data_IF_125738241955
#
_entry.id   IF_125738241955
#
_cell.length_a   1.000
_cell.length_b   1.000
_cell.length_c   1.000
_cell.angle_alpha   90.00
_cell.angle_beta   90.00
_cell.angle_gamma   90.00
#
_symmetry.space_group_name_H-M   'P 1'
#
loop_
_entity.id
_entity.type
_entity.pdbx_description
1 polymer ?
#
# COMPACT_ATOMS: atom_id res chain seq x y z
N UNK A 1 -53.88 14.80 50.55
CA UNK A 1 -53.28 13.12 51.37
C UNK A 1 -53.04 11.98 50.29
N UNK A 2 -52.39 11.86 50.10
CA UNK A 2 -51.78 10.39 49.49
C UNK A 2 -51.56 10.01 48.26
N UNK A 3 -50.91 10.26 47.42
CA UNK A 3 -49.48 9.02 47.01
C UNK A 3 -50.11 7.83 46.31
N UNK A 4 -49.73 7.33 45.20
CA UNK A 4 -49.67 6.30 44.44
C UNK A 4 -49.08 6.55 42.75
N UNK A 5 -48.68 5.64 42.82
CA UNK A 5 -47.11 5.25 41.97
C UNK A 5 -47.13 5.23 40.41
N UNK A 6 -46.21 5.00 39.35
CA UNK A 6 -45.69 4.46 38.18
C UNK A 6 -46.54 4.68 37.18
N UNK A 7 -45.86 4.73 36.00
CA UNK A 7 -44.58 3.84 35.53
C UNK A 7 -43.88 5.01 34.69
N UNK A 8 -42.53 4.45 34.52
CA UNK A 8 -41.62 4.82 33.39
C UNK A 8 -42.18 4.03 32.35
N UNK A 9 -41.34 4.28 30.75
CA UNK A 9 -41.35 3.22 29.77
C UNK A 9 -41.39 4.09 28.42
N UNK A 10 -40.12 4.99 28.09
CA UNK A 10 -40.04 5.55 26.47
C UNK A 10 -38.43 5.98 26.15
N UNK A 11 -37.86 5.22 26.18
CA UNK A 11 -36.86 5.32 26.05
C UNK A 11 -35.50 4.55 25.20
N UNK A 12 -36.25 3.36 25.10
CA UNK A 12 -35.75 2.42 24.39
C UNK A 12 -35.63 1.96 22.94
N UNK A 13 -36.39 3.08 22.22
CA UNK A 13 -36.95 2.78 21.00
C UNK A 13 -36.48 3.24 19.70
N UNK A 14 -35.50 4.61 20.14
CA UNK A 14 -34.49 5.78 19.30
C UNK A 14 -33.81 5.28 18.68
N UNK A 15 -32.61 4.31 19.38
CA UNK A 15 -31.36 3.55 19.45
C UNK A 15 -31.17 2.40 18.31
N UNK A 16 -32.46 2.08 18.08
CA UNK A 16 -32.10 0.62 17.05
C UNK A 16 -32.56 0.80 15.86
N UNK A 17 -32.54 1.89 15.44
CA UNK A 17 -33.51 2.33 13.54
C UNK A 17 -31.84 2.86 12.82
N UNK A 18 -30.59 3.22 13.68
CA UNK A 18 -29.78 3.55 13.27
C UNK A 18 -28.40 2.53 13.41
N UNK A 19 -28.98 1.49 13.13
CA UNK A 19 -27.71 0.44 12.87
C UNK A 19 -28.41 -0.77 11.97
N UNK A 20 -29.77 -0.17 11.25
CA UNK A 20 -30.38 -1.27 10.69
C UNK A 20 -29.96 -0.23 9.39
N UNK A 21 -29.68 0.12 8.79
CA UNK A 21 -28.82 1.04 7.29
C UNK A 21 -27.76 0.84 6.80
N UNK A 22 -27.07 0.22 7.56
CA UNK A 22 -25.44 -0.67 6.97
C UNK A 22 -26.01 -1.43 5.80
N UNK A 23 -26.52 -0.63 4.47
CA UNK A 23 -26.77 -0.94 3.37
C UNK A 23 -25.15 -1.47 3.13
N UNK A 24 -25.55 -2.67 2.25
CA UNK A 24 -24.06 -3.69 1.88
C UNK A 24 -23.62 -2.29 0.65
N UNK A 25 -23.01 -1.87 0.64
CA UNK A 25 -21.99 -1.15 -0.24
C UNK A 25 -21.06 -2.42 -1.03
N UNK A 26 -21.08 -2.41 -2.11
CA UNK A 26 -19.72 -3.39 -2.82
C UNK A 26 -18.71 -2.75 -2.35
N UNK A 27 -18.19 -3.78 -1.87
CA UNK A 27 -16.75 -3.59 -0.89
C UNK A 27 -15.45 -3.45 -2.06
N UNK A 28 -14.17 -2.79 -2.00
CA UNK A 28 -13.28 -2.13 -2.56
C UNK A 28 -12.09 -2.21 -1.56
N UNK A 29 -10.58 -1.97 -2.36
CA UNK A 29 -9.46 -1.85 -1.39
C UNK A 29 -8.32 -1.05 -1.81
N UNK A 30 -7.76 0.02 -0.99
CA UNK A 30 -6.65 1.12 -1.14
C UNK A 30 -5.39 0.90 -2.21
N UNK A 31 -4.98 -0.20 -3.12
CA UNK A 31 -3.60 0.06 -3.73
C UNK A 31 -2.75 -0.44 -2.96
N UNK A 32 -1.45 0.06 -3.57
CA UNK A 32 -0.15 -0.13 -1.99
C UNK A 32 -0.09 0.76 -1.06
N UNK A 33 -1.40 1.98 -0.79
CA UNK A 33 -1.34 2.90 0.22
C UNK A 33 -1.72 2.08 1.18
N UNK A 34 -0.71 2.75 2.45
CA UNK A 34 -0.95 2.51 3.85
C UNK A 34 -2.05 3.44 4.49
N UNK A 35 -2.47 2.74 5.48
CA UNK A 35 -3.16 3.68 6.72
C UNK A 35 -1.99 4.57 7.27
N UNK A 36 -2.40 6.17 7.39
CA UNK A 36 -1.43 7.25 7.91
C UNK A 36 -0.95 6.93 9.05
N UNK A 37 -0.12 7.19 9.11
CA UNK A 37 1.45 7.22 9.60
C UNK A 37 1.08 7.58 11.30
N UNK A 38 1.61 6.72 12.36
CA UNK A 38 1.46 7.07 13.97
C UNK A 38 0.79 6.00 14.45
N UNK A 39 1.22 5.79 15.81
CA UNK A 39 0.46 4.90 16.73
C UNK A 39 -0.97 5.26 17.19
N UNK A 40 -1.30 6.32 17.64
CA UNK A 40 -2.24 7.25 18.33
C UNK A 40 -3.37 6.71 17.08
N UNK A 41 -3.11 6.73 15.80
CA UNK A 41 -3.95 7.33 14.55
C UNK A 41 -4.05 5.88 14.17
N UNK A 42 -3.41 4.81 14.16
CA UNK A 42 -3.36 3.78 13.75
C UNK A 42 -4.67 3.09 14.95
N UNK A 43 -4.73 3.30 16.12
CA UNK A 43 -5.94 2.88 17.66
C UNK A 43 -7.03 3.09 17.34
N UNK A 44 -7.23 4.50 16.13
CA UNK A 44 -8.54 4.58 15.79
C UNK A 44 -8.75 4.77 14.75
N UNK A 45 -8.66 3.40 14.04
CA UNK A 45 -8.99 3.31 12.73
C UNK A 45 -8.42 4.07 11.81
N UNK A 46 -7.14 4.62 11.69
CA UNK A 46 -6.92 5.88 10.74
C UNK A 46 -7.51 6.56 10.83
N UNK A 47 -8.20 7.52 12.03
CA UNK A 47 -9.32 8.47 11.97
C UNK A 47 -7.87 9.76 12.46
N UNK A 48 -8.47 10.63 11.85
CA UNK A 48 -7.41 12.12 12.35
C UNK A 48 -7.56 13.09 11.79
N UNK A 49 -8.34 13.34 10.62
CA UNK A 49 -8.51 14.71 9.61
C UNK A 49 -9.40 15.74 10.62
N UNK A 50 -9.81 15.44 11.37
CA UNK A 50 -11.05 16.75 12.00
C UNK A 50 -10.27 16.78 13.61
N UNK A 51 -10.29 15.92 13.66
CA UNK A 51 -9.47 15.77 15.58
C UNK A 51 -8.41 14.73 15.65
N UNK A 52 -6.90 15.64 15.48
CA UNK A 52 -5.88 14.76 15.29
C UNK A 52 -5.25 14.50 16.86
N UNK A 53 -4.18 13.47 16.68
CA UNK A 53 -3.69 13.17 18.25
C UNK A 53 -2.73 14.56 18.71
N UNK A 54 -2.10 14.93 19.89
CA UNK A 54 -1.57 15.47 20.23
C UNK A 54 -0.36 15.37 20.30
N UNK A 55 0.23 14.02 19.69
CA UNK A 55 1.36 13.62 19.25
C UNK A 55 2.43 13.95 18.08
N UNK A 56 1.97 15.23 17.10
CA UNK A 56 2.64 15.72 16.18
C UNK A 56 2.15 14.47 15.34
N UNK A 57 1.94 13.68 15.30
CA UNK A 57 1.47 12.69 14.10
C UNK A 57 0.23 13.64 13.07
N UNK A 58 -0.34 14.47 13.67
CA UNK A 58 -1.06 14.86 12.82
C UNK A 58 -0.45 15.73 11.38
N UNK A 59 1.14 15.72 11.15
CA UNK A 59 1.63 15.61 10.34
C UNK A 59 1.09 14.98 8.82
N UNK A 60 0.67 13.20 9.47
CA UNK A 60 0.42 12.61 8.67
C UNK A 60 -1.18 12.74 8.17
N UNK A 61 -2.15 12.97 8.82
CA UNK A 61 -3.53 12.95 8.71
C UNK A 61 -3.68 14.61 8.08
N UNK A 62 -3.33 15.61 9.31
CA UNK A 62 -4.12 16.50 8.66
C UNK A 62 -2.70 17.47 9.15
N UNK A 63 -1.92 18.27 8.11
CA UNK A 63 -1.01 19.30 8.49
C UNK A 63 -1.60 21.15 9.36
N UNK A 64 -3.13 20.96 9.28
CA UNK A 64 -3.81 22.21 10.03
C UNK A 64 -3.24 21.81 11.61
N UNK A 65 -3.72 20.49 11.87
CA UNK A 65 -3.09 19.90 13.21
C UNK A 65 -1.92 20.45 14.11
N UNK A 66 -0.94 20.23 13.33
CA UNK A 66 0.34 21.38 14.21
C UNK A 66 -0.44 22.51 14.62
N UNK A 67 -1.02 23.27 14.29
CA UNK A 67 -1.77 24.70 15.27
C UNK A 67 -1.76 23.97 16.61
N UNK A 68 -2.71 23.45 16.88
CA UNK A 68 -2.87 22.77 18.10
C UNK A 68 -1.76 22.25 18.97
N UNK A 69 -0.76 22.45 18.96
CA UNK A 69 0.26 21.69 20.19
C UNK A 69 0.66 23.07 20.45
N UNK A 70 0.61 23.01 21.84
CA UNK A 70 1.37 24.12 22.62
C UNK A 70 2.59 24.18 22.76
N UNK A 71 3.62 22.95 22.87
CA UNK A 71 4.63 22.95 23.25
C UNK A 71 5.53 22.33 22.73
N UNK A 72 7.01 21.94 22.18
CA UNK A 72 7.44 21.51 21.99
C UNK A 72 6.98 19.84 22.06
N UNK A 73 7.13 19.22 20.87
CA UNK A 73 6.58 17.43 20.65
C UNK A 73 7.33 16.75 19.64
N UNK A 74 8.16 15.82 20.65
CA UNK A 74 8.99 15.01 19.65
C UNK A 74 8.13 13.19 19.88
N UNK A 75 7.92 12.88 18.95
CA UNK A 75 7.22 11.57 18.82
C UNK A 75 7.93 10.31 17.79
N UNK A 76 8.63 9.44 18.07
CA UNK A 76 9.23 8.71 17.44
C UNK A 76 8.75 7.21 17.84
N UNK A 77 8.58 6.19 16.95
CA UNK A 77 8.22 5.28 16.76
C UNK A 77 8.22 4.26 15.68
N UNK A 78 7.89 3.55 15.50
CA UNK A 78 7.85 2.09 14.44
C UNK A 78 6.31 1.21 14.51
N UNK A 79 6.63 0.42 13.15
CA UNK A 79 4.69 0.04 12.76
C UNK A 79 5.76 -1.37 11.97
N UNK A 80 4.84 -2.35 12.76
CA UNK A 80 5.66 -3.91 12.34
C UNK A 80 4.09 -4.40 11.27
N UNK A 81 4.03 -4.49 10.06
CA UNK A 81 3.52 -5.56 9.17
C UNK A 81 4.02 -6.85 8.97
N UNK A 82 2.64 -7.86 9.44
CA UNK A 82 2.44 -9.04 8.90
C UNK A 82 1.99 -9.63 8.36
N UNK A 83 2.22 -9.62 6.50
CA UNK A 83 1.47 -9.88 5.72
C UNK A 83 1.46 -11.35 5.51
N UNK A 84 0.53 -11.90 4.92
CA UNK A 84 0.32 -13.15 5.20
C UNK A 84 -1.05 -13.41 4.08
N UNK A 85 -0.46 -14.26 2.22
CA UNK A 85 -1.43 -14.35 1.59
C UNK A 85 -1.39 -16.11 0.92
N UNK A 86 -2.30 -16.77 0.36
CA UNK A 86 -2.32 -17.81 -0.78
C UNK A 86 -2.74 -17.11 -1.85
N UNK A 87 -2.85 -18.57 -2.93
CA UNK A 87 -3.64 -18.39 -3.74
C UNK A 87 -3.90 -19.72 -4.31
N UNK A 88 -5.29 -20.23 -4.93
CA UNK A 88 -5.46 -21.17 -4.95
C UNK A 88 -5.44 -21.46 -6.32
N UNK A 89 -5.14 -22.28 -7.52
CA UNK A 89 -5.51 -22.59 -8.33
C UNK A 89 -6.74 -23.31 -8.93
N UNK A 90 -7.61 -22.78 -9.72
CA UNK A 90 -8.61 -23.35 -10.43
C UNK A 90 -8.91 -24.45 -11.08
N UNK A 91 -7.86 -25.10 -11.94
CA UNK A 91 -7.87 -26.12 -12.27
C UNK A 91 -7.10 -27.19 -11.67
N UNK A 92 -5.81 -26.93 -10.89
CA UNK A 92 -4.98 -27.96 -9.91
C UNK A 92 -5.36 -28.31 -8.62
N UNK A 93 -6.26 -27.09 -8.47
CA UNK A 93 -6.60 -27.13 -6.97
C UNK A 93 -5.49 -27.09 -5.91
N UNK A 94 -4.24 -26.76 -6.54
CA UNK A 94 -3.10 -26.10 -5.66
C UNK A 94 -2.67 -24.75 -4.67
N UNK A 95 -2.88 -25.06 -3.47
CA UNK A 95 -2.36 -23.96 -2.68
C UNK A 95 -0.72 -23.67 -2.60
N UNK A 96 -0.93 -22.32 -2.97
CA UNK A 96 0.65 -21.73 -2.97
C UNK A 96 0.76 -20.90 -1.88
N UNK A 97 1.45 -20.63 -1.19
CA UNK A 97 1.59 -19.48 0.22
C UNK A 97 2.41 -18.44 0.12
N UNK A 98 2.14 -17.59 0.31
CA UNK A 98 3.44 -16.39 0.10
C UNK A 98 4.03 -16.44 1.49
N UNK A 99 5.39 -16.16 0.84
CA UNK A 99 6.76 -15.85 2.00
C UNK A 99 6.45 -15.04 2.83
N UNK A 100 6.46 -15.28 4.16
CA UNK A 100 6.00 -14.21 5.61
C UNK A 100 7.19 -13.09 5.62
N UNK A 101 7.73 -12.54 5.55
CA UNK A 101 8.69 -11.54 6.25
C UNK A 101 8.01 -10.23 6.65
N UNK A 102 8.08 -10.00 8.11
CA UNK A 102 8.00 -8.51 8.73
C UNK A 102 8.31 -7.35 8.03
N UNK A 103 7.39 -6.30 7.91
CA UNK A 103 8.23 -5.11 7.53
C UNK A 103 8.16 -4.19 8.17
N UNK A 104 9.32 -3.49 8.95
CA UNK A 104 8.86 -2.29 9.78
C UNK A 104 8.95 -1.32 9.06
N UNK A 105 8.33 -0.32 9.69
CA UNK A 105 8.36 0.83 9.00
C UNK A 105 8.46 2.15 10.34
N UNK A 106 9.40 3.02 10.45
CA UNK A 106 9.53 3.85 11.52
C UNK A 106 9.14 4.93 10.88
N UNK A 107 8.50 5.92 11.92
CA UNK A 107 8.03 7.09 11.93
C UNK A 107 8.38 8.01 13.07
N UNK A 108 8.54 9.31 12.25
CA UNK A 108 9.00 10.53 13.41
C UNK A 108 8.62 11.73 13.10
N UNK A 109 7.84 12.57 14.24
CA UNK A 109 7.24 13.56 14.01
C UNK A 109 7.81 14.28 15.16
N UNK A 110 7.99 15.49 14.83
CA UNK A 110 8.70 16.99 15.69
C UNK A 110 7.39 18.33 15.55
N UNK A 111 6.97 18.82 16.54
CA UNK A 111 5.85 19.98 16.13
C UNK A 111 6.21 20.83 17.40
N UNK A 112 6.26 22.36 17.06
CA UNK A 112 6.40 23.71 18.26
C UNK A 112 5.63 24.75 17.67
N UNK A 113 4.88 25.42 18.75
CA UNK A 113 4.32 26.15 18.49
C UNK A 113 5.25 27.24 18.67
N UNK A 114 5.23 28.63 17.70
CA UNK A 114 6.03 29.42 17.23
C UNK A 114 6.00 30.75 17.97
N UNK A 115 4.58 31.04 18.10
CA UNK A 115 3.81 32.28 18.58
C UNK A 115 2.50 31.69 18.73
N UNK A 116 1.35 32.86 19.23
CA UNK A 116 0.02 32.56 19.56
C UNK A 116 -0.76 32.16 17.72
N UNK A 117 -0.44 32.35 16.86
CA UNK A 117 -1.43 32.03 15.55
C UNK A 117 -0.39 31.09 14.82
N UNK A 118 1.26 31.39 15.09
CA UNK A 118 2.58 30.05 13.98
C UNK A 118 2.62 28.98 14.89
N UNK A 119 2.49 27.95 14.07
CA UNK A 119 3.33 26.50 14.73
C UNK A 119 3.87 26.15 13.18
N UNK A 120 5.11 25.44 13.51
CA UNK A 120 5.92 24.09 12.65
C UNK A 120 6.36 23.07 12.87
N UNK A 121 6.56 22.12 11.68
CA UNK A 121 6.54 20.79 12.16
C UNK A 121 7.11 20.19 11.16
N UNK A 122 7.67 18.98 11.45
CA UNK A 122 8.61 17.91 10.42
C UNK A 122 8.49 16.60 10.67
N UNK A 123 7.19 15.69 9.53
CA UNK A 123 7.46 14.45 9.54
C UNK A 123 8.29 13.82 8.80
N UNK A 124 8.75 12.72 9.54
CA UNK A 124 9.64 11.60 8.20
C UNK A 124 8.84 10.10 8.51
N UNK A 125 7.70 10.23 7.46
CA UNK A 125 7.64 8.61 8.06
C UNK A 125 6.78 7.70 6.61
N UNK A 126 6.48 6.32 6.54
CA UNK A 126 6.21 5.49 5.54
C UNK A 126 4.35 5.32 4.46
N UNK A 127 4.45 6.38 3.82
CA UNK A 127 2.97 6.15 3.19
C UNK A 127 2.78 4.69 2.62
N UNK A 128 4.10 4.20 1.65
CA UNK A 128 4.00 3.36 1.33
C UNK A 128 4.85 2.38 1.49
N UNK A 129 4.86 0.67 1.84
CA UNK A 129 5.69 0.20 2.11
C UNK A 129 5.11 -1.05 1.88
N UNK A 130 4.90 -2.36 0.48
CA UNK A 130 4.61 -3.02 0.78
C UNK A 130 5.47 -4.28 -0.32
N UNK A 131 5.34 -5.56 0.55
CA UNK A 131 6.53 -6.51 -0.04
C UNK A 131 5.49 -7.63 -0.29
N UNK A 132 5.29 -8.31 -1.77
CA UNK A 132 5.07 -9.24 -2.11
C UNK A 132 6.03 -10.25 -2.39
N UNK A 133 6.21 -11.35 -1.77
CA UNK A 133 6.77 -12.56 -2.34
C UNK A 133 6.05 -13.67 -2.01
N UNK A 134 6.36 -14.42 -2.96
CA UNK A 134 5.64 -15.65 -3.26
C UNK A 134 7.00 -16.79 -3.43
N UNK A 135 6.52 -18.17 -3.68
CA UNK A 135 8.29 -19.38 -3.89
C UNK A 135 8.73 -19.11 -5.26
N UNK A 136 9.30 -19.22 -6.08
CA UNK A 136 10.09 -19.57 -6.76
C UNK A 136 9.36 -20.31 -7.80
N UNK A 137 8.77 -21.23 -7.65
CA UNK A 137 8.47 -22.39 -7.82
C UNK A 137 6.83 -22.19 -7.71
N UNK A 138 6.45 -21.13 -7.84
CA UNK A 138 4.99 -20.42 -7.78
C UNK A 138 4.69 -19.91 -8.99
N UNK A 139 3.63 -20.63 -9.48
CA UNK A 139 2.97 -20.85 -10.62
C UNK A 139 2.76 -19.70 -11.28
N UNK A 140 2.74 -18.21 -10.67
CA UNK A 140 2.91 -16.86 -11.14
C UNK A 140 4.42 -16.18 -11.21
N UNK A 141 4.80 -17.29 -10.93
CA UNK A 141 6.22 -16.66 -10.97
C UNK A 141 6.77 -15.85 -12.59
N UNK A 142 6.51 -16.21 -13.39
CA UNK A 142 6.37 -15.40 -14.84
C UNK A 142 6.22 -14.03 -14.50
N UNK A 143 4.61 -13.80 -14.08
CA UNK A 143 4.48 -12.69 -13.62
C UNK A 143 4.98 -11.56 -12.82
N UNK A 144 5.75 -12.24 -11.37
CA UNK A 144 6.48 -11.64 -10.57
C UNK A 144 6.77 -12.76 -9.50
N UNK A 145 6.99 -13.00 -8.63
CA UNK A 145 7.03 -13.75 -7.55
C UNK A 145 7.57 -12.75 -6.45
N UNK A 146 8.07 -11.69 -6.95
CA UNK A 146 8.37 -10.37 -5.98
C UNK A 146 8.22 -9.42 -6.46
N UNK A 147 7.61 -8.56 -5.42
CA UNK A 147 7.46 -6.57 -5.46
C UNK A 147 7.78 -6.16 -4.05
N UNK A 148 8.25 -5.10 -4.40
CA UNK A 148 8.54 -4.48 -3.45
C UNK A 148 8.70 -2.75 -3.61
N UNK A 149 7.98 -2.22 -3.12
CA UNK A 149 7.92 -0.81 -3.37
C UNK A 149 7.46 0.06 -2.33
N UNK A 150 8.76 1.03 -1.60
CA UNK A 150 9.04 1.86 -0.61
C UNK A 150 8.73 3.15 -1.06
N UNK A 151 8.17 3.79 0.24
CA UNK A 151 8.50 5.50 -0.13
C UNK A 151 8.49 5.97 0.95
N UNK A 152 8.96 6.95 1.40
CA UNK A 152 9.18 7.84 2.64
C UNK A 152 8.87 9.41 2.64
N UNK A 153 8.57 9.70 2.90
CA UNK A 153 8.10 11.39 3.27
C UNK A 153 8.56 11.84 4.23
N UNK A 154 8.89 13.16 3.38
CA UNK A 154 10.08 14.20 4.50
C UNK A 154 9.03 15.37 4.20
N UNK A 155 8.35 15.73 5.18
CA UNK A 155 7.63 17.02 5.11
C UNK A 155 7.68 17.78 5.77
N UNK A 156 8.27 19.07 6.32
CA UNK A 156 8.76 20.43 6.66
C UNK A 156 6.98 21.07 6.68
N UNK A 157 6.34 21.53 7.71
CA UNK A 157 5.28 21.84 7.73
C UNK A 157 4.72 23.42 8.55
N UNK A 158 4.66 24.21 8.13
CA UNK A 158 3.76 25.85 9.02
C UNK A 158 2.78 25.36 8.83
N UNK A 159 2.01 25.82 9.80
CA UNK A 159 0.28 25.98 10.24
C UNK A 159 0.21 26.87 11.10
N UNK A 160 -1.16 27.99 10.61
CA UNK A 160 -1.55 29.14 11.10
C UNK A 160 -3.02 28.81 12.04
N UNK A 161 -3.43 29.26 12.97
CA UNK A 161 -4.17 29.42 13.73
C UNK A 161 -4.88 30.47 13.47
N UNK A 162 -6.36 30.84 13.01
CA UNK A 162 -6.91 31.75 13.06
C UNK A 162 -8.11 32.10 14.28
N UNK A 163 -7.41 32.91 15.15
CA UNK A 163 -7.90 32.44 16.68
C UNK A 163 -8.17 31.08 17.00
N UNK A 164 -9.14 30.71 17.49
CA UNK A 164 -9.48 29.07 18.04
C UNK A 164 -10.35 28.60 17.21
N UNK A 165 -11.09 29.21 16.09
CA UNK A 165 -11.74 28.27 15.30
C UNK A 165 -10.94 27.63 14.29
N UNK A 166 -10.69 28.62 13.71
CA UNK A 166 -10.05 28.29 12.17
C UNK A 166 -7.87 27.78 11.92
N UNK A 167 -8.21 26.78 11.77
CA UNK A 167 -6.70 26.39 11.33
C UNK A 167 -6.21 26.01 9.99
N UNK A 168 -5.09 26.78 9.87
CA UNK A 168 -4.87 26.09 8.34
C UNK A 168 -3.12 25.35 8.27
N UNK A 169 -3.09 24.44 7.55
CA UNK A 169 -1.65 23.86 7.41
C UNK A 169 -1.04 23.09 5.95
N UNK A 170 0.14 23.39 5.81
CA UNK A 170 1.05 23.82 4.19
C UNK A 170 1.90 22.63 4.69
N UNK A 171 2.39 21.44 4.25
CA UNK A 171 3.66 20.91 4.29
C UNK A 171 4.29 20.32 2.99
N UNK A 172 4.81 21.30 2.55
CA UNK A 172 5.88 20.91 1.10
C UNK A 172 6.35 19.33 1.44
N UNK A 173 5.98 18.48 0.86
CA UNK A 173 6.37 17.28 0.72
C UNK A 173 7.74 16.57 -0.63
N UNK A 174 8.64 16.06 0.24
CA UNK A 174 9.74 15.53 -0.49
C UNK A 174 9.57 14.09 -0.24
N UNK A 175 9.46 13.36 -1.51
CA UNK A 175 9.45 11.62 -1.37
C UNK A 175 10.26 10.82 -2.00
N UNK A 176 10.89 10.30 -1.59
CA UNK A 176 12.19 9.40 -1.78
C UNK A 176 11.66 8.02 -1.69
N UNK A 177 11.26 7.32 -2.93
CA UNK A 177 11.12 5.89 -3.58
C UNK A 177 12.07 5.16 -3.98
N UNK A 178 11.87 3.88 -3.75
CA UNK A 178 12.69 2.72 -4.61
C UNK A 178 11.89 1.71 -4.99
N UNK A 179 11.74 1.00 -6.07
CA UNK A 179 11.12 -0.03 -6.44
C UNK A 179 11.85 -1.26 -7.44
N UNK A 180 11.25 -2.29 -7.02
CA UNK A 180 12.19 -3.54 -7.48
C UNK A 180 10.83 -5.00 -7.90
N UNK A 181 10.90 -5.03 -8.98
CA UNK A 181 10.74 -7.02 -9.19
C UNK A 181 11.08 -7.90 -9.76
N UNK A 182 10.99 -8.71 -9.17
CA UNK A 182 11.60 -10.13 -9.69
C UNK A 182 10.41 -11.06 -10.38
N UNK A 183 11.14 -11.86 -11.35
CA UNK A 183 10.30 -12.62 -12.18
C UNK A 183 11.25 -13.27 -13.03
N UNK A 184 9.99 -14.74 -13.46
CA UNK A 184 11.24 -15.71 -14.63
C UNK A 184 11.07 -15.50 -15.59
N UNK A 185 11.63 -15.33 -16.44
CA UNK A 185 11.40 -15.28 -18.21
C UNK A 185 11.20 -16.60 -18.55
N UNK A 186 10.25 -16.86 -19.13
CA UNK A 186 9.64 -18.11 -20.32
C UNK A 186 10.24 -17.70 -21.68
N UNK A 187 11.07 -18.28 -22.28
CA UNK A 187 10.88 -18.15 -23.72
C UNK A 187 10.70 -19.10 -24.94
N UNK A 188 9.90 -19.70 -24.29
CA UNK A 188 8.88 -21.11 -24.56
C UNK A 188 9.02 -20.13 -26.47
N UNK A 189 7.98 -19.38 -26.65
CA UNK A 189 7.11 -18.61 -27.34
C UNK A 189 8.02 -17.67 -27.83
N UNK A 190 9.94 -17.59 -28.02
CA UNK A 190 10.69 -16.39 -28.56
C UNK A 190 11.54 -17.29 -29.79
N UNK A 191 11.58 -16.63 -30.51
CA UNK A 191 12.68 -17.28 -31.45
C UNK A 191 14.10 -17.43 -31.11
N UNK A 192 14.10 -19.08 -31.19
CA UNK A 192 15.61 -19.76 -30.60
C UNK A 192 16.96 -19.52 -31.87
N UNK A 193 15.91 -19.36 -33.16
CA UNK A 193 16.75 -19.08 -34.47
C UNK A 193 15.63 -18.21 -35.28
N UNK A 194 16.08 -17.62 -36.63
CA UNK A 194 15.18 -16.73 -37.60
C UNK A 194 14.16 -18.08 -37.89
N UNK A 195 12.72 -17.58 -37.52
CA UNK A 195 11.57 -18.17 -37.01
C UNK A 195 11.17 -19.48 -36.97
N UNK A 196 12.32 -20.21 -35.96
CA UNK A 196 11.96 -20.98 -35.03
C UNK A 196 11.84 -20.89 -33.52
N UNK A 197 10.83 -21.10 -33.06
CA UNK A 197 10.83 -20.92 -31.39
C UNK A 197 11.32 -21.96 -30.75
N UNK A 198 11.59 -21.29 -29.54
CA UNK A 198 11.72 -22.48 -28.40
C UNK A 198 10.97 -23.78 -28.77
N UNK A 199 9.72 -23.84 -28.62
CA UNK A 199 8.28 -24.15 -27.85
C UNK A 199 8.55 -25.28 -29.54
N UNK A 200 8.94 -25.09 -30.56
CA UNK A 200 9.45 -25.98 -32.07
C UNK A 200 10.07 -27.01 -31.74
N UNK A 201 11.58 -26.61 -30.48
CA UNK A 201 12.62 -27.15 -30.14
C UNK A 201 11.92 -28.32 -29.06
N UNK A 202 10.16 -28.63 -29.32
CA UNK A 202 9.80 -29.42 -28.16
C UNK A 202 10.10 -28.29 -26.47
N UNK A 203 10.51 -27.60 -26.14
CA UNK A 203 10.73 -26.79 -25.23
C UNK A 203 9.18 -26.47 -24.56
N UNK A 204 8.54 -26.98 -23.34
CA UNK A 204 7.34 -26.44 -23.09
C UNK A 204 6.74 -25.03 -22.57
N UNK A 205 5.76 -24.69 -22.81
CA UNK A 205 5.51 -23.35 -22.23
C UNK A 205 5.39 -23.23 -20.68
N UNK A 206 5.77 -22.34 -20.36
CA UNK A 206 5.90 -22.27 -18.69
C UNK A 206 7.82 -22.86 -17.98
N UNK A 207 8.49 -22.56 -19.04
CA UNK A 207 9.89 -22.93 -18.90
C UNK A 207 10.92 -22.55 -18.11
N UNK A 208 11.52 -21.97 -17.00
CA UNK A 208 11.77 -21.37 -16.29
C UNK A 208 13.56 -21.05 -16.89
N UNK A 209 13.72 -20.04 -18.51
CA UNK A 209 15.01 -19.69 -18.62
C UNK A 209 15.91 -18.64 -17.82
N UNK A 210 15.63 -18.33 -17.34
CA UNK A 210 16.38 -16.82 -15.92
C UNK A 210 15.45 -16.24 -15.30
N UNK A 211 16.04 -15.82 -14.22
CA UNK A 211 15.60 -14.86 -13.05
C UNK A 211 15.63 -13.61 -13.98
N UNK A 212 14.91 -12.52 -14.38
CA UNK A 212 14.75 -11.13 -14.26
C UNK A 212 14.71 -10.49 -13.13
N UNK A 213 15.82 -9.57 -12.21
CA UNK A 213 15.38 -8.37 -11.39
C UNK A 213 15.52 -7.20 -11.96
N UNK A 214 14.47 -6.41 -11.69
CA UNK A 214 14.25 -5.15 -12.34
C UNK A 214 14.48 -4.56 -10.92
N UNK A 215 15.26 -2.99 -10.31
CA UNK A 215 15.42 -2.82 -9.37
C UNK A 215 15.89 -1.44 -9.61
N UNK A 216 15.65 -0.08 -8.91
CA UNK A 216 15.66 1.18 -8.80
C UNK A 216 16.29 1.62 -8.23
N UNK A 217 17.52 3.06 -8.39
CA UNK A 217 17.67 3.32 -8.00
C UNK A 217 16.86 4.88 -6.93
N UNK A 218 17.30 5.63 -6.20
CA UNK A 218 16.31 5.85 -5.59
C UNK A 218 15.77 6.99 -6.46
N UNK A 219 14.47 7.22 -6.75
CA UNK A 219 13.77 8.62 -7.01
C UNK A 219 13.00 9.60 -6.17
N UNK A 220 13.26 10.64 -7.01
CA UNK A 220 13.06 12.04 -6.34
C UNK A 220 11.40 12.34 -6.34
N UNK A 221 10.76 12.56 -5.45
CA UNK A 221 9.01 13.26 -6.13
C UNK A 221 8.92 14.57 -4.98
N UNK A 222 8.33 15.41 -5.61
CA UNK A 222 7.71 16.57 -5.00
C UNK A 222 6.29 16.55 -5.11
N UNK A 223 5.64 17.11 -3.34
CA UNK A 223 4.35 17.35 -3.94
C UNK A 223 4.01 18.56 -2.16
N UNK A 224 2.53 18.38 -1.90
CA UNK A 224 2.11 19.19 -1.14
C UNK A 224 1.15 18.31 -0.09
N UNK A 225 1.09 18.64 1.22
CA UNK A 225 -0.06 18.14 1.96
C UNK A 225 -0.41 19.76 2.85
N UNK A 226 -1.78 20.49 2.17
CA UNK A 226 -2.57 20.76 2.62
C UNK A 226 -3.82 20.77 3.57
N UNK A 227 -4.07 21.29 4.53
CA UNK A 227 -4.50 21.05 5.06
C UNK A 227 -5.57 22.10 6.18
N UNK A 228 -6.90 21.96 6.48
CA UNK A 228 -8.26 22.74 6.91
C UNK A 228 -8.79 22.35 8.30
N UNK A 229 -8.61 22.80 9.30
CA UNK A 229 -9.51 22.37 10.34
C UNK A 229 -10.44 23.94 10.95
N UNK A 230 -11.91 23.01 11.28
CA UNK A 230 -12.48 23.83 11.64
C UNK A 230 -13.08 23.79 13.28
N UNK A 231 -12.71 24.23 14.21
CA UNK A 231 -13.94 23.93 15.60
C UNK A 231 -15.19 24.95 15.38
N UNK A 232 -16.27 24.23 15.40
CA UNK A 232 -17.34 24.97 15.30
C UNK A 232 -17.98 24.86 17.21
N UNK A 233 -17.49 23.93 17.69
CA UNK A 233 -17.85 23.73 18.87
C UNK A 233 -17.04 23.63 19.59
N UNK A 234 -16.50 23.76 21.17
CA UNK A 234 -15.79 23.06 21.89
C UNK A 234 -15.76 21.70 21.90
N UNK A 235 -16.72 20.95 21.56
CA UNK A 235 -17.19 19.26 21.36
C UNK A 235 -16.98 18.96 19.38
N UNK A 236 -17.27 19.99 18.44
CA UNK A 236 -17.71 19.44 17.48
C UNK A 236 -16.37 20.32 16.86
N UNK A 237 -16.07 19.08 15.59
CA UNK A 237 -14.45 19.54 14.83
C UNK A 237 -14.82 19.15 13.42
N UNK A 238 -14.49 19.90 12.39
CA UNK A 238 -14.59 19.55 10.86
C UNK A 238 -12.87 19.44 10.39
N UNK A 239 -12.61 18.86 9.77
CA UNK A 239 -11.11 18.99 8.54
C UNK A 239 -11.28 18.72 7.03
N UNK A 240 -10.46 19.26 7.04
CA UNK A 240 -10.26 19.10 5.51
C UNK A 240 -9.09 18.54 4.95
N UNK A 241 -8.81 17.80 4.26
CA UNK A 241 -7.11 17.54 3.89
C UNK A 241 -7.35 17.18 1.98
N UNK A 242 -5.88 17.57 1.43
CA UNK A 242 -6.00 17.26 0.51
C UNK A 242 -3.88 16.88 0.30
N UNK A 243 -3.75 16.34 -0.59
CA UNK A 243 -2.78 15.83 -1.06
C UNK A 243 -1.97 15.73 -1.88
N UNK A 244 -1.32 16.18 -2.71
CA UNK A 244 -1.20 16.32 -3.96
C UNK A 244 -0.55 14.92 -4.83
N UNK A 245 -0.68 15.00 -6.12
CA UNK A 245 0.03 13.49 -6.60
C UNK A 245 1.39 14.13 -6.82
N UNK A 246 2.27 12.89 -6.50
CA UNK A 246 3.55 12.60 -7.08
C UNK A 246 4.06 12.53 -8.04
N UNK A 247 4.60 12.97 -8.94
CA UNK A 247 5.68 11.98 -9.98
C UNK A 247 6.72 11.82 -9.74
N UNK A 248 7.48 10.45 -9.88
CA UNK A 248 8.34 9.46 -9.65
C UNK A 248 9.16 9.12 -10.93
N UNK A 249 10.20 9.69 -11.25
CA UNK A 249 10.96 9.03 -12.72
C UNK A 249 12.21 8.06 -12.10
N UNK A 250 11.97 6.97 -12.00
CA UNK A 250 13.18 6.07 -11.71
C UNK A 250 13.83 5.61 -13.09
N UNK A 251 15.30 5.54 -12.14
CA UNK A 251 16.49 5.28 -13.03
C UNK A 251 16.98 3.85 -12.71
N UNK A 252 17.28 2.50 -13.23
CA UNK A 252 17.59 1.56 -12.69
C UNK A 252 17.93 0.18 -13.25
N UNK A 253 18.57 -0.81 -13.14
CA UNK A 253 18.95 -1.78 -14.00
C UNK A 253 17.69 -3.17 -14.08
N UNK A 254 18.04 -4.20 -15.03
CA UNK A 254 17.57 -4.96 -15.42
C UNK A 254 18.47 -5.69 -15.04
N UNK A 255 18.71 -7.06 -14.12
CA UNK A 255 19.73 -7.70 -14.15
C UNK A 255 18.67 -9.03 -14.53
N UNK A 256 20.01 -9.98 -15.72
CA UNK A 256 19.43 -11.42 -15.88
C UNK A 256 20.35 -12.19 -15.05
N UNK A 257 20.03 -13.59 -14.15
CA UNK A 257 20.55 -14.32 -14.13
C UNK A 257 20.04 -15.99 -14.53
N UNK A 258 20.95 -16.47 -15.31
CA UNK A 258 20.45 -18.05 -16.29
C UNK A 258 19.94 -18.53 -15.24
N UNK A 259 18.92 -19.72 -15.71
CA UNK A 259 18.92 -20.79 -14.96
C UNK A 259 19.14 -22.10 -15.24
N UNK A 260 19.76 -23.08 -15.37
CA UNK A 260 19.61 -24.06 -15.44
C UNK A 260 18.35 -25.03 -15.79
N UNK A 261 17.92 -25.56 -17.51
CA UNK A 261 16.68 -25.79 -17.66
C UNK A 261 16.48 -27.08 -17.00
N UNK A 262 17.70 -27.94 -17.02
CA UNK A 262 17.80 -29.61 -16.94
C UNK A 262 16.93 -30.33 -18.35
N UNK A 263 16.38 -29.49 -19.04
CA UNK A 263 15.98 -30.03 -20.60
C UNK A 263 17.32 -30.36 -21.48
N UNK A 264 16.29 -31.46 -22.29
CA UNK A 264 17.73 -31.96 -23.29
C UNK A 264 16.40 -32.18 -24.73
N UNK A 265 17.27 -31.65 -25.97
CA UNK A 265 16.38 -31.73 -27.12
C UNK A 265 15.98 -33.02 -27.36
N UNK A 266 14.32 -33.55 -27.77
CA UNK A 266 13.88 -34.46 -27.51
C UNK A 266 14.05 -35.19 -28.89
N UNK A 267 14.23 -34.51 -30.15
CA UNK A 267 14.41 -35.27 -31.34
C UNK A 267 15.68 -34.17 -32.04
N UNK A 268 16.69 -34.92 -33.30
CA UNK A 268 17.60 -34.29 -33.91
C UNK A 268 17.09 -32.93 -34.61
N UNK A 269 17.91 -31.76 -34.51
CA UNK A 269 17.66 -30.79 -35.55
C UNK A 269 18.59 -30.18 -36.08
N UNK A 270 18.42 -29.56 -37.23
CA UNK A 270 19.34 -29.29 -38.32
C UNK A 270 19.34 -27.70 -38.61
N UNK A 271 19.98 -27.18 -38.19
CA UNK A 271 19.98 -25.43 -38.24
C UNK A 271 21.22 -25.12 -38.94
N UNK A 272 21.03 -24.42 -39.75
CA UNK A 272 22.13 -23.56 -40.60
C UNK A 272 23.27 -24.71 -41.33
N UNK A 273 22.71 -26.08 -41.14
CA UNK A 273 23.64 -27.01 -42.16
C UNK A 273 24.15 -27.95 -41.13
N UNK A 274 24.29 -27.35 -39.69
CA UNK A 274 24.92 -27.97 -38.66
C UNK A 274 23.35 -29.21 -37.93
N UNK A 275 23.77 -29.92 -37.41
CA UNK A 275 22.77 -31.32 -36.70
C UNK A 275 23.42 -31.26 -35.21
N UNK A 276 22.03 -30.78 -35.13
CA UNK A 276 21.93 -30.69 -33.06
C UNK A 276 21.37 -32.05 -33.03
N UNK A 277 22.05 -33.30 -32.45
CA UNK A 277 21.66 -35.12 -31.89
C UNK A 277 20.41 -34.21 -30.77
N UNK A 278 19.57 -35.29 -31.28
CA UNK A 278 19.02 -35.61 -29.71
C UNK A 278 19.86 -36.02 -28.28
N UNK A 279 19.29 -35.42 -27.62
CA UNK A 279 19.82 -35.80 -26.21
C UNK A 279 20.38 -33.96 -25.95
N UNK A 280 20.96 -33.34 -26.82
CA UNK A 280 22.07 -32.49 -26.46
C UNK A 280 21.10 -31.64 -25.71
N UNK A 281 21.71 -30.99 -24.85
CA UNK A 281 21.00 -29.93 -23.47
C UNK A 281 20.58 -28.85 -23.76
N UNK A 282 19.65 -28.36 -23.35
CA UNK A 282 19.24 -26.86 -23.86
C UNK A 282 19.99 -25.62 -23.13
N UNK A 283 20.07 -25.64 -22.55
CA UNK A 283 21.91 -24.55 -21.81
C UNK A 283 22.57 -25.13 -22.36
N UNK A 284 23.40 -25.79 -23.18
CA UNK A 284 24.26 -25.60 -23.88
C UNK A 284 23.78 -24.48 -24.53
N UNK A 285 23.10 -25.16 -25.79
CA UNK A 285 21.94 -24.21 -26.86
C UNK A 285 22.05 -22.94 -26.51
N UNK A 286 21.28 -22.39 -25.57
CA UNK A 286 21.67 -21.26 -24.99
C UNK A 286 22.62 -20.53 -24.61
N UNK A 287 23.95 -20.97 -24.01
CA UNK A 287 25.16 -20.63 -24.26
C UNK A 287 25.54 -20.19 -25.95
N UNK A 288 25.66 -21.21 -26.69
CA UNK A 288 26.09 -20.94 -27.76
C UNK A 288 25.31 -19.98 -28.77
N UNK A 289 23.91 -19.66 -28.42
CA UNK A 289 23.05 -18.45 -28.79
C UNK A 289 23.75 -17.21 -28.36
N UNK A 290 24.43 -17.35 -27.33
CA UNK A 290 24.52 -15.79 -26.53
C UNK A 290 23.69 -15.10 -25.80
N UNK A 291 22.50 -15.66 -25.68
CA UNK A 291 21.13 -14.77 -25.32
C UNK A 291 22.12 -13.51 -23.96
N UNK A 292 22.85 -14.32 -23.18
CA UNK A 292 23.04 -14.36 -21.78
C UNK A 292 24.48 -13.38 -22.27
N UNK A 293 25.49 -13.51 -23.00
CA UNK A 293 26.16 -12.77 -23.28
C UNK A 293 26.71 -11.00 -22.78
N UNK A 294 27.45 -10.23 -22.84
CA UNK A 294 27.31 -8.97 -22.08
C UNK A 294 26.71 -8.29 -23.37
N UNK A 295 26.78 -8.59 -24.33
CA UNK A 295 25.71 -7.55 -25.84
C UNK A 295 24.55 -9.01 -26.60
N UNK A 296 24.24 -9.97 -25.64
CA UNK A 296 23.16 -10.39 -25.95
C UNK A 296 21.58 -9.95 -26.15
N UNK A 297 20.82 -10.45 -26.22
CA UNK A 297 19.04 -9.75 -25.86
C UNK A 297 18.78 -9.80 -23.99
N UNK A 298 19.44 -10.76 -23.76
CA UNK A 298 19.28 -10.62 -22.14
C UNK A 298 20.40 -10.11 -21.12
N UNK A 299 21.52 -9.63 -21.61
CA UNK A 299 22.13 -8.51 -20.92
C UNK A 299 21.79 -7.45 -20.23
N UNK A 300 22.45 -7.47 -19.31
CA UNK A 300 22.43 -6.44 -17.87
C UNK A 300 21.69 -5.03 -18.11
N UNK A 301 21.01 -4.32 -18.29
CA UNK A 301 20.81 -2.74 -18.63
C UNK A 301 20.42 -1.83 -18.29
N UNK A 302 20.59 -0.79 -18.36
CA UNK A 302 19.55 0.15 -17.60
C UNK A 302 18.27 0.35 -17.81
N UNK A 303 17.21 0.49 -17.19
CA UNK A 303 15.56 1.22 -17.64
C UNK A 303 15.23 2.14 -16.71
N UNK A 304 14.59 2.67 -17.60
CA UNK A 304 13.92 3.94 -16.88
C UNK A 304 11.78 3.73 -16.58
N UNK A 305 11.48 4.35 -15.38
CA UNK A 305 9.73 3.67 -15.56
C UNK A 305 9.41 4.88 -14.79
N UNK A 306 8.15 5.18 -14.88
CA UNK A 306 7.78 6.24 -13.74
C UNK A 306 6.56 6.28 -13.26
N UNK A 307 6.24 6.18 -12.30
CA UNK A 307 4.65 5.97 -10.90
C UNK A 307 4.24 7.61 -10.47
N UNK A 308 3.44 7.49 -10.86
CA UNK A 308 2.70 8.66 -10.26
C UNK A 308 1.59 8.36 -8.82
N UNK A 309 2.94 8.65 -7.34
CA UNK A 309 1.40 8.67 -5.99
C UNK A 309 -0.24 9.45 -6.28
N UNK A 310 -0.89 8.83 -5.81
CA UNK A 310 -2.18 9.64 -6.40
C UNK A 310 -2.45 10.72 -5.46
N UNK A 311 -3.16 11.32 -6.18
CA UNK A 311 -3.70 12.47 -5.41
C UNK A 311 -4.51 12.38 -3.99
N UNK A 312 -4.88 12.66 -3.01
CA UNK A 312 -5.81 11.91 -1.52
C UNK A 312 -6.73 13.40 -0.95
N UNK A 313 -7.99 13.73 -1.57
CA UNK A 313 -9.19 14.60 -0.27
C UNK A 313 -9.67 13.83 0.52
N UNK A 314 -9.35 14.19 1.27
CA UNK A 314 -10.31 13.76 2.98
C UNK A 314 -10.58 14.90 3.51
N UNK A 315 -11.53 14.12 4.27
CA UNK A 315 -13.11 15.26 5.05
C UNK A 315 -13.33 14.52 6.32
N UNK A 316 -13.12 14.90 7.31
CA UNK A 316 -13.18 14.44 8.88
C UNK A 316 -14.18 15.06 9.59
N UNK A 317 -15.05 14.02 10.61
CA UNK A 317 -15.54 15.26 11.76
C UNK A 317 -14.90 14.36 13.00
N UNK A 318 -14.93 15.47 14.26
CA UNK A 318 -14.27 14.82 15.40
C UNK A 318 -15.93 15.05 16.67
N UNK A 319 -16.17 14.68 16.82
CA UNK A 319 -17.03 14.86 18.20
C UNK A 319 -17.01 14.23 19.64
N UNK A 320 -16.64 14.88 20.26
CA UNK A 320 -16.94 14.57 21.88
C UNK A 320 -18.61 14.35 21.96
N UNK A 321 -18.93 13.26 22.08
CA UNK A 321 -20.58 13.36 22.44
C UNK A 321 -20.91 13.42 24.17
N UNK A 322 -19.92 12.70 24.93
CA UNK A 322 -19.89 12.50 26.04
C UNK A 322 -18.62 12.78 26.55
N UNK A 323 -18.79 13.74 27.81
CA UNK A 323 -17.00 13.53 28.40
C UNK A 323 -16.22 12.82 28.45
N UNK A 324 -15.36 13.19 27.75
CA UNK A 324 -14.36 11.55 27.66
C UNK A 324 -14.64 10.65 26.73
N UNK A 325 -15.31 10.62 25.56
CA UNK A 325 -15.79 10.17 24.91
C UNK A 325 -16.26 10.84 23.44
N UNK A 326 -15.04 10.39 22.72
CA UNK A 326 -15.15 10.99 21.42
C UNK A 326 -15.31 10.19 20.02
N UNK A 327 -16.01 10.16 19.29
CA UNK A 327 -16.23 9.84 18.03
C UNK A 327 -15.42 10.67 17.17
N UNK A 328 -14.99 9.55 15.70
CA UNK A 328 -14.39 10.01 15.12
C UNK A 328 -15.09 9.19 13.84
N UNK A 329 -15.14 9.97 12.15
CA UNK A 329 -15.74 10.06 11.32
C UNK A 329 -14.63 10.22 10.47
N UNK A 330 -13.66 9.81 9.13
CA UNK A 330 -13.06 10.46 7.83
C UNK A 330 -13.54 9.70 6.84
N UNK A 331 -13.91 10.38 5.91
CA UNK A 331 -13.60 9.90 4.23
C UNK A 331 -12.65 10.23 3.49
N UNK A 332 -12.00 9.22 2.75
CA UNK A 332 -11.01 9.73 1.79
C UNK A 332 -11.48 9.11 0.77
N UNK A 333 -11.12 10.31 -0.66
CA UNK A 333 -10.85 9.62 -2.11
C UNK A 333 -9.63 9.75 -2.50
N UNK A 334 -9.31 8.93 -3.13
CA UNK A 334 -7.74 8.88 -3.75
C UNK A 334 -7.76 8.41 -5.38
N UNK A 335 -7.05 9.26 -6.02
CA UNK A 335 -6.95 9.66 -7.34
C UNK A 335 -6.18 8.38 -8.24
N UNK A 336 -6.77 7.09 -7.83
CA UNK A 336 -5.57 5.95 -8.22
C UNK A 336 -5.80 5.72 -9.88
N UNK A 337 -6.59 6.40 -10.92
CA UNK A 337 -6.66 6.76 -12.03
C UNK A 337 -5.73 6.85 -12.96
N UNK A 338 -4.64 7.34 -11.84
CA UNK A 338 -3.42 8.04 -12.43
C UNK A 338 -2.42 7.16 -13.06
N UNK A 339 -3.01 6.20 -12.14
CA UNK A 339 -2.23 4.87 -13.01
C UNK A 339 -2.79 3.86 -13.70
N UNK A 340 -2.95 3.94 -15.11
CA UNK A 340 -2.74 3.60 -16.02
C UNK A 340 -2.04 2.51 -16.33
N UNK A 341 -0.92 2.55 -16.86
CA UNK A 341 0.11 1.94 -17.12
C UNK A 341 1.51 2.04 -16.56
N UNK A 342 2.28 0.80 -16.36
CA UNK A 342 2.99 0.91 -15.51
C UNK A 342 4.15 0.44 -16.78
N UNK A 343 4.74 1.51 -17.39
CA UNK A 343 5.69 1.26 -18.60
C UNK A 343 7.40 1.33 -18.17
N UNK A 344 7.93 0.10 -18.25
CA UNK A 344 9.22 -0.09 -18.15
C UNK A 344 9.90 0.35 -19.25
N UNK A 345 10.89 0.95 -19.36
CA UNK A 345 11.85 1.56 -21.01
C UNK A 345 13.21 1.18 -20.58
N UNK A 346 13.49 -0.15 -21.44
CA UNK A 346 15.35 -0.76 -21.15
C UNK A 346 16.00 0.35 -22.06
N UNK A 347 17.29 0.51 -21.81
CA UNK A 347 18.24 1.38 -22.73
C UNK A 347 18.24 0.32 -24.09
N UNK A 348 18.17 1.04 -25.30
CA UNK A 348 18.00 -0.05 -26.58
C UNK A 348 17.08 -1.29 -26.52
N UNK A 349 16.10 -1.19 -26.12
CA UNK A 349 14.96 -2.00 -25.99
C UNK A 349 13.91 -1.58 -26.34
N UNK A 350 12.98 -2.57 -26.43
CA UNK A 350 11.74 -2.07 -26.67
C UNK A 350 10.64 -2.23 -25.36
N UNK A 351 10.24 -0.91 -25.48
CA UNK A 351 9.36 -0.48 -24.15
C UNK A 351 8.00 -2.15 -23.68
N UNK A 352 8.57 -2.48 -22.08
CA UNK A 352 7.34 -3.03 -21.53
C UNK A 352 6.38 -2.33 -20.64
N UNK A 353 5.21 -2.97 -21.64
CA UNK A 353 3.91 -2.22 -20.98
C UNK A 353 3.13 -3.01 -20.15
N UNK A 354 3.08 -2.78 -19.06
CA UNK A 354 2.14 -3.20 -18.44
C UNK A 354 0.65 -2.43 -18.14
N UNK A 355 -0.66 -3.11 -18.40
CA UNK A 355 -1.67 -2.51 -18.38
C UNK A 355 -2.78 -2.39 -16.78
N UNK A 356 -3.07 -1.69 -16.46
CA UNK A 356 -3.00 -1.23 -14.96
C UNK A 356 -4.75 -1.15 -14.77
N UNK A 357 -5.03 -0.25 -15.30
CA UNK A 357 -6.89 0.36 -15.57
C UNK A 357 -6.87 1.34 -14.34
N UNK A 358 -6.24 1.12 -12.98
CA UNK A 358 -6.71 1.50 -11.90
C UNK A 358 -7.88 2.38 -11.83
N UNK A 359 -8.47 2.13 -10.64
CA UNK A 359 -9.74 3.20 -10.56
C UNK A 359 -9.59 3.77 -9.59
N UNK A 360 -10.52 5.05 -9.42
CA UNK A 360 -10.08 6.10 -8.19
C UNK A 360 -11.10 5.18 -6.75
N UNK A 361 -10.97 5.89 -5.40
CA UNK A 361 -10.98 4.90 -4.88
C UNK A 361 -11.93 5.65 -3.09
N UNK A 362 -12.85 5.20 -2.72
CA UNK A 362 -12.96 6.41 -1.07
C UNK A 362 -12.45 4.88 -0.26
N UNK A 363 -12.47 6.10 1.08
CA UNK A 363 -12.52 5.19 1.77
C UNK A 363 -12.82 5.89 3.07
N UNK A 364 -13.37 5.02 3.96
CA UNK A 364 -14.68 4.99 5.16
C UNK A 364 -13.89 4.86 6.06
N UNK A 365 -13.26 5.63 7.50
CA UNK A 365 -13.21 5.19 9.03
C UNK A 365 -13.61 5.83 10.56
N UNK A 366 -14.14 4.83 11.17
CA UNK A 366 -14.77 5.07 12.16
C UNK A 366 -13.85 4.80 13.31
N UNK A 367 -13.92 5.99 14.23
CA UNK A 367 -12.69 5.71 15.37
C UNK A 367 -13.58 5.66 16.56
N UNK A 368 -13.51 5.29 17.62
CA UNK A 368 -13.56 6.09 19.07
C UNK A 368 -12.90 6.05 20.37
N UNK A 369 -12.60 7.16 20.99
CA UNK A 369 -11.71 7.44 21.90
C UNK A 369 -12.15 7.67 23.25
N UNK A 370 -11.68 6.63 24.15
CA UNK A 370 -12.26 6.51 25.68
C UNK A 370 -11.18 7.23 26.46
N UNK A 371 -11.34 8.47 27.37
CA UNK A 371 -10.40 8.34 28.05
C UNK A 371 -10.97 7.44 29.47
N UNK A 372 -10.28 6.80 30.06
CA UNK A 372 -10.45 5.85 30.82
C UNK A 372 -9.91 6.15 32.60
N UNK A 373 -9.20 7.09 32.32
CA UNK A 373 -8.68 8.06 33.40
C UNK A 373 -7.92 9.04 33.31
N UNK A 374 -7.16 9.78 33.92
CA UNK A 374 -6.56 10.95 33.68
C UNK A 374 -4.98 10.72 32.81
N UNK A 375 -5.14 9.49 32.89
CA UNK A 375 -3.54 9.14 32.33
C UNK A 375 -3.95 7.99 31.38
N UNK A 376 -4.86 7.30 30.96
CA UNK A 376 -5.31 6.17 29.94
C UNK A 376 -6.29 6.53 29.01
N UNK A 377 -5.98 6.21 27.84
CA UNK A 377 -6.97 6.67 26.58
C UNK A 377 -7.08 5.15 26.02
N UNK A 378 -8.19 4.65 25.86
CA UNK A 378 -8.74 3.50 24.82
C UNK A 378 -8.94 4.33 24.03
N UNK A 379 -8.99 3.18 22.48
CA UNK A 379 -8.86 3.69 21.03
C UNK A 379 -9.73 2.59 20.67
N UNK A 380 -10.53 2.52 19.81
CA UNK A 380 -11.09 1.42 18.87
C UNK A 380 -11.40 1.73 17.64
N UNK A 381 -11.32 1.52 16.10
CA UNK A 381 -11.20 1.94 15.09
C UNK A 381 -12.01 0.69 14.19
N UNK A 382 -12.83 0.96 13.36
CA UNK A 382 -12.54 0.67 12.06
C UNK A 382 -12.69 1.12 11.17
N UNK A 383 -12.45 0.90 9.73
CA UNK A 383 -11.84 1.24 8.46
C UNK A 383 -12.09 0.65 7.30
N UNK A 384 -12.43 0.75 6.16
CA UNK A 384 -13.19 0.18 4.86
C UNK A 384 -12.85 1.39 4.15
N UNK A 385 -11.47 0.13 2.92
CA UNK A 385 -10.98 1.05 2.12
C UNK A 385 -11.01 0.13 0.68
N UNK A 386 -11.89 1.08 -0.42
CA UNK A 386 -12.00 0.70 -1.88
C UNK A 386 -10.64 0.83 -2.79
N UNK A 387 -10.88 -0.03 -4.18
CA UNK A 387 -9.93 -1.10 -4.57
C UNK A 387 -9.84 -0.25 -6.24
N UNK A 388 -8.62 -0.30 -6.67
CA UNK A 388 -8.11 0.23 -7.52
C UNK A 388 -8.15 -0.27 -8.81
N UNK A 389 -7.48 -1.63 -8.89
CA UNK A 389 -6.77 -2.55 -9.81
C UNK A 389 -8.43 -3.25 -10.47
N UNK A 390 -8.90 -3.31 -11.59
CA UNK A 390 -9.89 -3.77 -11.95
C UNK A 390 -9.84 -5.63 -12.06
N UNK A 391 -10.88 -6.11 -12.09
CA UNK A 391 -10.60 -7.62 -12.04
C UNK A 391 -10.23 -8.17 -13.34
N UNK A 392 -9.45 -7.66 -14.43
CA UNK A 392 -8.68 -7.86 -15.45
C UNK A 392 -7.07 -7.86 -15.05
N UNK A 393 -6.32 -7.07 -14.02
CA UNK A 393 -5.13 -6.76 -13.98
C UNK A 393 -4.56 -6.95 -12.54
N UNK A 394 -5.81 -8.19 -11.50
CA UNK A 394 -5.43 -8.31 -10.57
C UNK A 394 -4.17 -9.76 -10.77
N UNK A 395 -2.95 -9.19 -10.22
CA UNK A 395 -1.53 -10.38 -10.32
C UNK A 395 -1.46 -10.73 -9.18
N UNK A 396 0.04 -11.50 -8.75
CA UNK A 396 0.53 -11.62 -7.98
C UNK A 396 1.49 -10.84 -6.98
N UNK A 397 1.52 -9.72 -8.49
CA UNK A 397 2.61 -8.25 -7.78
C UNK A 397 1.85 -7.92 -6.78
N UNK A 398 0.47 -7.22 -7.22
CA UNK A 398 -0.21 -6.72 -5.89
C UNK A 398 -1.69 -7.20 -6.02
N UNK A 399 -1.55 -8.30 -5.06
CA UNK A 399 -3.92 -9.37 -5.53
C UNK A 399 -4.55 -8.38 -4.72
N UNK A 400 -4.40 -6.79 -4.86
CA UNK A 400 -5.45 -6.43 -3.85
C UNK A 400 -6.59 -6.54 -4.44
N UNK A 401 -7.84 -6.12 -3.01
CA UNK A 401 -9.13 -6.29 -2.78
C UNK A 401 -9.61 -5.57 -1.30
N UNK A 402 -10.46 -5.45 -1.23
CA UNK A 402 -11.11 -4.72 -0.37
C UNK A 402 -11.07 -5.15 0.54
N UNK A 403 -10.34 -4.00 1.68
CA UNK A 403 -9.44 -4.24 2.84
C UNK A 403 -10.53 -3.55 4.04
N UNK A 404 -11.02 -4.56 5.21
CA UNK A 404 -11.30 -4.08 6.60
C UNK A 404 -10.65 -4.49 7.25
N UNK A 405 -10.63 -2.87 8.15
CA UNK A 405 -9.56 -3.06 9.42
C UNK A 405 -10.12 -2.76 10.38
N UNK A 406 -9.87 -3.68 11.42
CA UNK A 406 -10.49 -3.49 12.89
C UNK A 406 -9.06 -3.26 13.44
N UNK A 407 -9.09 -2.20 14.11
CA UNK A 407 -8.15 -1.15 15.37
C UNK A 407 -8.56 -1.21 16.57
N UNK A 408 -7.72 -1.68 17.70
CA UNK A 408 -7.48 -1.51 19.30
C UNK A 408 -6.30 -0.72 19.44
N UNK A 409 -6.34 0.50 20.29
CA UNK A 409 -4.93 0.81 20.70
C UNK A 409 -5.36 1.33 22.19
N UNK A 410 -4.45 2.33 22.87
CA UNK A 410 -4.19 2.70 24.11
C UNK A 410 -3.04 3.41 24.09
N UNK A 411 -2.95 4.83 24.74
CA UNK A 411 -2.26 5.74 24.96
C UNK A 411 -2.17 5.83 26.31
N UNK A 412 -0.90 5.96 27.19
CA UNK A 412 -0.51 6.14 28.26
C UNK A 412 0.60 7.13 29.05
N UNK A 413 -0.23 8.27 29.53
CA UNK A 413 0.78 9.22 30.05
C UNK A 413 1.31 8.48 31.25
N UNK A 414 2.93 8.63 31.07
CA UNK A 414 4.17 8.04 32.18
C UNK A 414 4.44 9.45 33.17
N UNK A 415 3.79 10.60 32.94
CA UNK A 415 4.03 12.01 33.23
C UNK A 415 5.64 12.76 32.65
N UNK A 416 5.66 13.76 33.21
CA UNK A 416 6.52 14.30 33.24
C UNK A 416 6.95 14.84 31.68
N UNK A 417 5.71 14.71 30.83
CA UNK A 417 5.32 15.03 29.34
C UNK A 417 5.69 13.93 28.53
N UNK A 418 5.65 12.66 28.70
CA UNK A 418 6.13 11.48 28.37
C UNK A 418 4.98 10.58 28.28
N UNK A 419 4.31 10.17 26.59
CA UNK A 419 3.38 9.42 26.93
C UNK A 419 3.60 8.00 25.96
N UNK A 420 3.27 7.16 25.79
CA UNK A 420 3.29 5.81 25.27
C UNK A 420 2.47 5.56 24.62
N UNK A 421 2.27 5.08 23.29
CA UNK A 421 1.31 4.29 22.53
C UNK A 421 1.58 3.34 22.12
N UNK A 422 0.72 2.32 21.98
CA UNK A 422 0.44 0.71 21.76
C UNK A 422 -0.65 0.52 20.67
N UNK A 423 -0.60 0.38 19.57
CA UNK A 423 -1.77 0.09 18.62
C UNK A 423 -1.60 -1.12 17.97
N UNK A 424 -2.97 -1.70 17.48
CA UNK A 424 -2.58 -3.10 17.17
C UNK A 424 -3.67 -2.72 15.85
N UNK A 425 -3.75 -3.82 14.42
CA UNK A 425 -5.02 -3.81 13.53
C UNK A 425 -4.51 -5.15 12.38
N UNK A 426 -5.79 -5.32 13.10
CA UNK A 426 -6.04 -6.40 12.05
C UNK A 426 -6.73 -6.02 10.47
N UNK A 427 -6.20 -6.90 9.70
CA UNK A 427 -5.95 -6.49 8.24
C UNK A 427 -6.87 -7.52 7.56
N UNK A 428 -8.24 -8.02 6.99
CA UNK A 428 -9.04 -8.78 6.19
C UNK A 428 -9.29 -8.56 5.01
N UNK A 429 -8.57 -8.70 4.25
CA UNK A 429 -8.79 -8.44 2.62
C UNK A 429 -10.18 -9.58 2.03
N UNK A 430 -10.83 -9.60 1.02
CA UNK A 430 -11.93 -9.74 0.69
C UNK A 430 -11.08 -10.47 -0.38
N UNK A 431 -11.28 -11.76 -0.53
CA UNK A 431 -11.34 -12.97 -1.61
C UNK A 431 -11.28 -12.62 -2.90
N UNK A 432 -9.95 -12.84 -3.97
CA UNK A 432 -9.99 -12.00 -5.45
C UNK A 432 -9.73 -12.91 -6.06
N UNK A 433 -10.13 -12.95 -7.28
CA UNK A 433 -9.88 -14.07 -8.41
C UNK A 433 -8.94 -12.94 -8.77
N UNK A 434 -7.98 -13.42 -9.28
CA UNK A 434 -7.13 -13.03 -10.79
C UNK A 434 -6.09 -13.80 -11.13
N UNK A 435 -5.18 -13.89 -11.52
CA UNK A 435 -4.35 -14.30 -12.87
C UNK A 435 -2.71 -14.60 -12.48
N UNK A 436 -2.19 -15.55 -12.90
CA UNK A 436 -0.95 -15.81 -12.87
C UNK A 436 -0.29 -15.61 -14.05
N UNK A 437 -0.62 -15.40 -15.13
CA UNK A 437 0.02 -15.55 -16.89
C UNK A 437 -0.39 -13.63 -17.15
N UNK A 438 1.00 -13.05 -17.57
CA UNK A 438 0.30 -12.11 -18.45
C UNK A 438 -0.34 -12.49 -20.07
N UNK A 439 -0.95 -11.47 -20.42
CA UNK A 439 -1.46 -11.67 -21.81
C UNK A 439 -0.72 -11.36 -22.87
N UNK A 440 -0.98 -12.31 -24.10
CA UNK A 440 0.22 -12.09 -24.74
C UNK A 440 0.47 -10.84 -25.40
N UNK A 441 1.64 -10.25 -25.59
CA UNK A 441 2.57 -9.35 -26.30
C UNK A 441 1.06 -8.86 -26.65
N UNK A 442 1.29 -6.96 -26.60
CA UNK A 442 0.17 -6.51 -27.49
C UNK A 442 -1.20 -6.22 -27.18
N UNK A 443 -1.86 -7.18 -26.60
CA UNK A 443 -3.11 -7.28 -25.98
C UNK A 443 -3.64 -7.23 -25.12
N UNK A 444 -4.61 -6.39 -24.51
CA UNK A 444 -5.10 -5.76 -23.54
C UNK A 444 -5.33 -7.66 -21.93
N UNK A 445 -5.16 -7.05 -21.11
CA UNK A 445 -6.09 -8.04 -20.12
C UNK A 445 -7.43 -8.12 -19.81
N UNK A 446 -7.40 -9.59 -20.08
CA UNK A 446 -9.01 -9.90 -20.04
C UNK A 446 -9.20 -10.76 -18.36
N UNK A 447 -10.66 -10.69 -17.86
CA UNK A 447 -10.94 -11.45 -16.89
C UNK A 447 -11.11 -13.12 -17.11
N UNK A 448 -10.92 -13.45 -18.62
CA UNK A 448 -10.96 -14.87 -18.72
C UNK A 448 -9.51 -15.35 -18.68
N UNK A 449 -8.59 -14.31 -18.41
CA UNK A 449 -7.28 -14.97 -17.77
C UNK A 449 -7.32 -15.35 -16.74
N UNK A 450 -8.04 -14.72 -16.16
CA UNK A 450 -8.33 -15.11 -14.36
C UNK A 450 -8.37 -16.89 -13.82
N UNK A 451 -7.45 -17.44 -13.29
CA UNK A 451 -7.10 -18.33 -13.02
C UNK A 451 -6.91 -19.27 -11.87
N UNK A 452 -7.05 -18.64 -10.90
CA UNK A 452 -7.46 -18.46 -9.41
C UNK A 452 -8.13 -17.63 -8.16
N UNK A 453 -7.40 -18.45 -6.84
CA UNK A 453 -7.99 -17.04 -6.01
C UNK A 453 -7.16 -16.74 -5.26
N UNK A 454 -7.11 -15.47 -4.96
CA UNK A 454 -6.15 -14.77 -3.60
C UNK A 454 -6.83 -14.75 -2.95
N UNK A 455 -5.92 -14.77 -1.14
CA UNK A 455 -6.91 -14.51 -0.35
C UNK A 455 -5.37 -14.16 0.80
N UNK A 456 -5.52 -12.36 0.88
CA UNK A 456 -4.69 -11.91 2.18
C UNK A 456 -5.49 -11.38 3.41
N UNK A 457 -4.74 -11.53 4.73
CA UNK A 457 -4.83 -11.28 5.51
C UNK A 457 -3.78 -10.21 6.57
N UNK A 458 -3.46 -9.85 7.28
CA UNK A 458 -2.33 -8.92 7.74
C UNK A 458 -2.24 -8.54 9.60
N UNK A 459 -1.69 -8.41 9.80
CA UNK A 459 -1.42 -8.41 11.35
C UNK A 459 -0.56 -7.22 11.13
N UNK A 460 -0.91 -6.06 12.11
CA UNK A 460 0.32 -4.52 12.05
C UNK A 460 -0.18 -4.12 13.49
N UNK A 461 1.16 -4.31 14.55
CA UNK A 461 1.34 -3.93 15.54
C UNK A 461 2.22 -2.33 15.44
N UNK A 462 2.07 -1.60 16.59
CA UNK A 462 2.62 -0.33 16.32
C UNK A 462 2.98 0.66 17.82
N UNK A 463 4.20 0.88 18.05
CA UNK A 463 4.56 1.08 19.59
C UNK A 463 4.88 2.74 18.79
N UNK A 464 4.51 3.52 19.51
CA UNK A 464 5.81 4.86 19.81
C UNK A 464 5.49 5.83 20.83
N UNK A 465 6.55 6.94 21.37
CA UNK A 465 7.18 7.47 22.14
C UNK A 465 6.81 9.09 22.14
N UNK A 466 5.97 9.50 22.85
CA UNK A 466 5.93 11.21 22.54
C UNK A 466 6.23 11.69 23.51
N UNK A 467 7.14 12.73 23.92
CA UNK A 467 7.92 14.10 24.81
C UNK A 467 6.83 15.47 24.55
N UNK A 468 6.63 16.00 25.15
CA UNK A 468 6.24 16.58 25.58
C UNK A 468 7.22 17.83 25.97
N UNK A 469 7.71 19.13 25.94
CA UNK A 469 9.18 19.62 26.26
C UNK A 469 8.38 21.23 26.90
#
# INVERSE_FOLDING_TARGET
>A
MRLGYASFSARKRFLTVWLGVLLSVPAWGQGFNLNPAGTCTLGRGGTGVALPCSDGSALATNPAGIAEISQLVVTSGATLHFIRGRFTDDYTQRETHMETRPMLLPHLFAGARVNTSWAVGLGIYGPYGLETRWPRQFEGSFVGYRTRLQAVYIQPTLAYAWGNRLQLGVGPLLTISTVSLWHQLDLAQQQALPNVPFGALGIPAGTAFANAKLESQEAYGLGAHLGMRLRVTDQLHFGLRYLTPVKLSYTGHIRFSPLSTGLVIPAAVSLGGQQIPAGTPLDVILASLGIFAPNGPLADREAKTELTLPAQLAAGLGWEVWPGVTLLLDYQWTEWSRFDRLEIRPQNGTPIVRIQDYRNTSTVRVGLALQTSDVMEVRMGYSYSQHAAPSKTVTPLLPESNRNHLTLGMGWKLGSGVMLDVAYQYVRQDDRRGRVVDPAPGMEPSTALNSGLYRLSGHVASISVSVAL
#
